data_IF_208926509187
#
_entry.id   IF_208926509187
#
_cell.length_a   1.000
_cell.length_b   1.000
_cell.length_c   1.000
_cell.angle_alpha   90.00
_cell.angle_beta   90.00
_cell.angle_gamma   90.00
#
_symmetry.space_group_name_H-M   'P 1'
#
loop_
_entity.id
_entity.type
_entity.pdbx_description
1 polymer ?
#
# COMPACT_ATOMS: atom_id res chain seq x y z
N UNK A 1 20.43 40.59 64.69
CA UNK A 1 19.61 39.47 64.45
C UNK A 1 17.90 39.70 65.16
N UNK A 2 17.40 39.99 63.94
CA UNK A 2 17.48 38.94 62.66
C UNK A 2 16.71 39.97 61.24
N UNK A 3 17.42 40.38 60.55
CA UNK A 3 18.16 39.35 59.23
C UNK A 3 16.77 38.34 58.54
N UNK A 4 16.65 39.04 57.65
CA UNK A 4 16.62 38.16 56.33
C UNK A 4 15.82 36.92 56.15
N UNK A 5 14.47 36.64 56.52
CA UNK A 5 13.34 36.05 56.26
C UNK A 5 11.94 36.38 55.95
N UNK A 6 12.16 36.95 54.58
CA UNK A 6 10.67 37.50 53.71
C UNK A 6 11.11 37.70 52.65
N UNK A 7 12.35 38.05 51.91
CA UNK A 7 12.90 38.58 50.38
C UNK A 7 13.04 37.10 49.67
N UNK A 8 13.28 35.94 50.07
CA UNK A 8 13.21 34.63 49.49
C UNK A 8 12.13 33.55 49.19
N UNK A 9 11.10 34.20 49.32
CA UNK A 9 9.84 33.64 48.67
C UNK A 9 8.89 34.15 47.67
N UNK A 10 9.37 35.10 47.00
CA UNK A 10 8.52 35.40 46.03
C UNK A 10 9.02 35.33 44.76
N UNK A 11 10.28 35.25 44.37
CA UNK A 11 11.33 34.92 43.36
C UNK A 11 11.02 33.46 42.67
N UNK A 12 10.55 32.31 43.49
CA UNK A 12 10.87 30.78 43.04
C UNK A 12 9.49 30.21 43.12
N UNK A 13 8.38 31.24 42.31
CA UNK A 13 7.16 30.40 42.03
C UNK A 13 6.93 30.84 40.85
N UNK A 14 7.66 31.45 39.29
CA UNK A 14 7.56 31.91 38.60
C UNK A 14 8.59 30.97 37.99
N UNK A 15 8.01 29.27 37.89
CA UNK A 15 8.51 28.30 36.98
C UNK A 15 7.75 28.55 36.08
N UNK A 16 8.08 29.09 34.88
CA UNK A 16 7.58 29.10 33.82
C UNK A 16 7.48 27.90 33.37
N UNK A 17 6.39 27.33 33.44
CA UNK A 17 5.53 26.03 32.67
C UNK A 17 5.72 26.93 31.31
N UNK A 18 6.93 26.58 30.23
CA UNK A 18 6.68 26.84 28.98
C UNK A 18 5.86 25.33 28.61
N UNK A 19 5.54 25.44 27.94
CA UNK A 19 4.82 23.65 27.32
C UNK A 19 6.23 23.29 26.41
N UNK A 20 6.97 22.09 26.96
CA UNK A 20 8.08 21.64 26.62
C UNK A 20 7.11 21.31 25.02
N UNK A 21 7.44 22.15 23.88
CA UNK A 21 6.96 21.66 22.49
C UNK A 21 7.96 20.46 22.52
N UNK A 22 7.61 19.63 22.40
CA UNK A 22 7.83 18.08 22.04
C UNK A 22 7.53 18.55 20.45
N UNK A 23 8.68 18.65 19.77
CA UNK A 23 9.04 18.46 18.36
C UNK A 23 7.92 17.35 18.36
N UNK A 24 6.75 17.11 17.82
CA UNK A 24 6.12 16.12 16.77
C UNK A 24 6.80 15.46 15.92
N UNK A 25 7.73 14.50 16.28
CA UNK A 25 8.34 13.91 14.99
C UNK A 25 8.01 12.56 14.43
N UNK A 26 6.79 12.37 14.72
CA UNK A 26 5.81 11.27 14.29
C UNK A 26 5.98 11.97 12.56
N UNK A 27 6.12 11.08 11.61
CA UNK A 27 6.13 10.95 10.41
C UNK A 27 4.20 10.91 9.52
N UNK A 28 3.81 9.78 10.52
CA UNK A 28 2.21 9.42 10.44
C UNK A 28 1.71 10.30 11.12
N UNK A 29 0.61 10.81 10.72
CA UNK A 29 -0.48 11.54 11.41
C UNK A 29 -1.78 10.30 11.86
N UNK A 30 -2.54 10.31 12.84
CA UNK A 30 -3.31 9.81 12.64
C UNK A 30 -4.77 10.56 12.34
N UNK A 31 -5.54 9.92 11.61
CA UNK A 31 -6.72 10.69 11.23
C UNK A 31 -7.70 9.78 11.87
N UNK A 32 -8.89 10.43 12.10
CA UNK A 32 -9.89 10.52 12.89
C UNK A 32 -11.28 9.32 12.00
N UNK A 33 -11.29 8.63 11.00
CA UNK A 33 -11.34 7.69 10.41
C UNK A 33 -10.13 6.27 10.43
N UNK A 34 -10.05 6.33 11.09
CA UNK A 34 -8.70 5.06 11.53
C UNK A 34 -7.32 5.10 10.41
N UNK A 35 -7.73 6.10 9.87
CA UNK A 35 -5.89 5.95 8.50
C UNK A 35 -4.97 6.38 9.47
N UNK A 36 -3.43 6.24 8.59
CA UNK A 36 -2.87 6.99 9.40
C UNK A 36 -2.05 7.80 7.95
N UNK A 37 -1.34 9.57 7.45
CA UNK A 37 -1.01 9.73 6.46
C UNK A 37 -0.08 10.41 7.27
N UNK A 38 0.94 10.20 5.84
CA UNK A 38 2.58 10.69 5.62
C UNK A 38 2.62 12.47 5.32
N UNK A 39 2.47 13.28 5.62
CA UNK A 39 2.29 14.46 4.64
C UNK A 39 4.04 14.74 4.19
N UNK A 40 4.55 14.66 2.91
CA UNK A 40 5.65 15.47 2.26
C UNK A 40 6.09 16.52 2.50
N UNK A 41 7.24 16.99 3.31
CA UNK A 41 8.19 17.75 3.83
C UNK A 41 9.60 17.77 4.30
N UNK A 42 10.43 18.58 4.85
CA UNK A 42 11.50 18.63 4.59
C UNK A 42 12.07 16.82 4.83
N UNK A 43 11.54 15.96 5.38
CA UNK A 43 11.88 14.73 6.24
C UNK A 43 12.46 13.74 5.12
N UNK A 44 12.51 13.97 4.01
CA UNK A 44 13.07 13.95 2.40
C UNK A 44 14.32 13.00 2.52
N UNK A 45 14.88 12.23 1.52
CA UNK A 45 14.39 11.26 1.17
C UNK A 45 13.88 10.18 2.51
N UNK A 46 13.17 8.99 1.75
CA UNK A 46 12.81 8.29 3.22
C UNK A 46 12.19 6.81 2.49
N UNK A 47 12.20 5.90 2.70
CA UNK A 47 12.14 4.42 2.24
C UNK A 47 11.55 3.71 3.56
N UNK A 48 10.27 3.15 2.97
CA UNK A 48 9.28 2.65 3.77
C UNK A 48 8.80 1.61 2.82
N UNK A 49 8.45 0.00 3.90
CA UNK A 49 7.61 -1.02 3.01
C UNK A 49 5.97 -1.30 3.86
N UNK A 50 5.14 -1.68 3.16
CA UNK A 50 3.93 -3.27 3.63
C UNK A 50 3.90 -3.81 3.20
N UNK A 51 3.47 -5.41 3.87
CA UNK A 51 2.98 -6.44 3.37
C UNK A 51 1.17 -6.33 3.37
N UNK A 52 0.39 -6.12 2.29
CA UNK A 52 -0.69 -6.00 1.91
C UNK A 52 -0.92 -7.83 1.81
N UNK A 53 -1.64 -8.40 2.61
CA UNK A 53 -2.28 -9.44 2.17
C UNK A 53 -3.86 -10.13 1.08
N UNK A 54 -3.96 -11.15 0.63
CA UNK A 54 -5.64 -11.57 0.42
C UNK A 54 -5.01 -13.17 0.18
N UNK A 55 -6.25 -13.92 0.29
CA UNK A 55 -6.17 -15.26 0.32
C UNK A 55 -5.42 -16.13 -0.32
N UNK A 56 -5.55 -15.51 -1.70
CA UNK A 56 -4.30 -16.00 -2.77
C UNK A 56 -3.19 -15.32 -3.87
N UNK A 57 -2.91 -14.35 -2.78
CA UNK A 57 -1.81 -13.16 -3.04
C UNK A 57 -1.54 -13.02 -1.80
N UNK A 58 0.01 -12.05 -1.83
CA UNK A 58 0.41 -11.01 -1.40
C UNK A 58 1.09 -10.52 -1.67
N UNK A 59 1.33 -8.87 -1.55
CA UNK A 59 2.27 -8.43 -1.84
C UNK A 59 3.17 -7.59 -0.94
N UNK A 60 4.39 -7.32 -0.63
CA UNK A 60 5.34 -6.94 -0.44
C UNK A 60 5.97 -5.42 -0.86
N UNK A 61 4.97 -4.30 -0.68
CA UNK A 61 4.76 -3.13 -1.55
C UNK A 61 6.20 -2.19 -0.35
N UNK A 62 7.29 -1.98 -1.52
CA UNK A 62 8.21 -1.03 -0.80
C UNK A 62 8.06 0.03 -1.33
N UNK A 63 7.77 1.33 -0.95
CA UNK A 63 7.83 2.37 -1.46
C UNK A 63 8.92 3.55 -0.92
N UNK A 64 8.72 4.66 -1.24
CA UNK A 64 9.68 5.75 -0.67
C UNK A 64 9.34 7.36 -1.64
N UNK A 65 10.03 7.82 -1.16
CA UNK A 65 9.85 9.87 -1.72
C UNK A 65 11.08 9.83 -1.42
N UNK A 66 11.68 10.26 -2.85
CA UNK A 66 13.45 10.55 -2.99
C UNK A 66 13.17 11.94 -2.56
N UNK A 67 14.74 12.53 -2.38
CA UNK A 67 15.08 13.58 -2.12
C UNK A 67 14.64 15.20 -2.93
N UNK A 68 14.31 14.89 -4.42
CA UNK A 68 13.79 15.51 -5.30
C UNK A 68 11.45 15.58 -4.86
N UNK A 69 11.49 14.81 -4.33
CA UNK A 69 10.05 14.46 -4.13
C UNK A 69 9.38 13.85 -4.99
N UNK A 70 9.95 12.94 -5.89
CA UNK A 70 9.49 12.07 -6.67
C UNK A 70 9.46 11.00 -5.95
N UNK A 71 8.12 10.11 -6.72
CA UNK A 71 7.82 8.62 -6.11
C UNK A 71 8.35 7.87 -6.59
N UNK A 72 8.86 6.92 -5.53
CA UNK A 72 9.10 5.61 -6.16
C UNK A 72 8.74 3.87 -5.54
N UNK A 73 8.37 3.17 -6.14
CA UNK A 73 7.64 2.09 -5.91
C UNK A 73 8.25 0.15 -6.36
N UNK A 74 8.57 -0.38 -5.45
CA UNK A 74 8.40 -2.39 -6.25
C UNK A 74 7.47 -2.94 -5.24
N UNK A 75 6.67 -3.63 -6.03
CA UNK A 75 5.84 -5.16 -5.72
C UNK A 75 6.63 -6.18 -6.03
N UNK A 76 6.99 -7.13 -4.90
CA UNK A 76 6.90 -8.11 -4.57
C UNK A 76 5.82 -8.73 -4.25
N UNK A 77 4.92 -9.77 -5.47
CA UNK A 77 3.89 -10.54 -5.34
C UNK A 77 3.69 -11.92 -5.46
N UNK A 78 3.86 -12.59 -4.63
CA UNK A 78 3.57 -13.70 -3.85
C UNK A 78 2.52 -14.58 -4.60
N UNK A 79 1.76 -15.78 -5.15
CA UNK A 79 1.09 -16.49 -5.38
C UNK A 79 1.33 -17.56 -4.08
N UNK A 80 0.86 -17.84 -3.09
CA UNK A 80 0.82 -18.45 -2.59
C UNK A 80 0.55 -19.85 -2.52
N UNK A 81 -0.53 -20.19 -3.70
CA UNK A 81 -1.32 -21.13 -4.70
C UNK A 81 -0.49 -22.20 -5.71
N UNK A 82 0.81 -21.16 -6.25
CA UNK A 82 1.59 -21.88 -7.77
C UNK A 82 2.69 -22.14 -6.87
N UNK A 83 2.63 -23.42 -6.88
CA UNK A 83 3.99 -23.84 -5.90
C UNK A 83 5.19 -24.18 -7.26
N UNK A 84 6.47 -23.71 -6.42
CA UNK A 84 7.77 -23.58 -6.91
C UNK A 84 8.28 -25.38 -6.87
N UNK A 85 9.17 -26.13 -7.09
CA UNK A 85 11.00 -26.68 -7.36
C UNK A 85 11.92 -26.37 -6.47
N UNK A 86 11.94 -27.07 -5.65
CA UNK A 86 11.53 -27.84 -4.82
C UNK A 86 10.34 -27.33 -3.68
N UNK A 87 9.46 -28.33 -3.55
CA UNK A 87 8.41 -27.38 -3.17
C UNK A 87 8.56 -27.73 -1.39
N UNK A 88 8.72 -26.73 -1.19
CA UNK A 88 9.27 -26.57 0.50
C UNK A 88 8.73 -25.22 1.02
N UNK A 89 8.63 -24.72 2.07
CA UNK A 89 7.86 -23.67 3.05
C UNK A 89 8.15 -22.53 2.43
N UNK A 90 9.11 -22.23 1.16
CA UNK A 90 9.80 -21.25 0.66
C UNK A 90 8.85 -21.11 -0.86
N UNK A 91 8.56 -22.09 -1.03
CA UNK A 91 8.55 -22.11 -2.79
C UNK A 91 6.69 -22.02 -3.30
N UNK A 92 6.56 -20.46 -2.77
CA UNK A 92 5.37 -19.73 -3.84
C UNK A 92 6.02 -19.29 -4.60
N UNK A 93 5.18 -19.13 -5.72
CA UNK A 93 6.11 -18.15 -6.96
C UNK A 93 5.97 -17.20 -6.88
N UNK A 94 6.85 -16.04 -6.81
CA UNK A 94 7.31 -15.03 -6.51
C UNK A 94 7.82 -14.11 -7.89
N UNK A 95 6.98 -13.07 -7.67
CA UNK A 95 7.70 -12.19 -8.73
C UNK A 95 7.76 -10.64 -8.53
N UNK A 96 9.03 -9.92 -8.61
CA UNK A 96 8.91 -8.80 -8.19
C UNK A 96 8.78 -7.87 -9.44
N UNK A 97 8.11 -6.21 -9.33
CA UNK A 97 7.87 -5.71 -10.85
C UNK A 97 8.35 -4.14 -10.33
N UNK A 98 8.88 -3.35 -10.68
CA UNK A 98 9.31 -1.77 -10.21
C UNK A 98 9.10 -0.62 -11.41
N UNK A 99 8.13 -1.23 -12.34
CA UNK A 99 7.60 -0.32 -13.64
C UNK A 99 6.24 0.65 -12.48
N UNK A 100 6.15 1.71 -12.76
CA UNK A 100 5.22 2.94 -12.39
C UNK A 100 4.31 3.22 -13.55
N UNK A 101 3.05 3.16 -13.98
CA UNK A 101 2.32 3.19 -14.67
C UNK A 101 2.21 4.33 -15.38
N UNK A 102 2.24 5.65 -14.39
CA UNK A 102 2.88 6.87 -14.89
C UNK A 102 3.91 7.29 -16.00
N UNK A 103 4.99 6.70 -16.12
CA UNK A 103 5.65 6.86 -17.04
C UNK A 103 5.64 6.10 -18.19
N UNK A 104 4.49 5.52 -18.72
CA UNK A 104 4.03 5.31 -19.91
C UNK A 104 2.70 6.60 -20.25
N UNK A 105 2.07 7.17 -19.29
CA UNK A 105 1.26 7.75 -19.49
C UNK A 105 2.03 9.18 -20.38
N UNK A 106 1.37 9.87 -21.11
CA UNK A 106 1.59 11.07 -21.84
C UNK A 106 0.56 12.18 -21.19
N UNK A 107 0.98 13.41 -20.67
CA UNK A 107 -0.11 14.74 -21.36
C UNK A 107 0.45 15.84 -22.19
N UNK A 108 -0.51 15.85 -22.95
CA UNK A 108 -0.17 16.98 -24.18
C UNK A 108 0.99 16.31 -25.44
N UNK A 109 0.91 14.66 -25.30
CA UNK A 109 1.93 14.28 -26.35
C UNK A 109 3.42 13.81 -25.33
N UNK A 110 3.80 14.12 -24.31
CA UNK A 110 4.99 14.34 -22.88
C UNK A 110 4.82 13.38 -22.50
N UNK A 111 5.74 12.79 -21.70
CA UNK A 111 5.75 12.52 -20.61
C UNK A 111 5.29 13.33 -19.02
N UNK A 112 5.33 12.38 -18.22
CA UNK A 112 4.49 13.21 -17.02
C UNK A 112 6.05 13.57 -16.21
N UNK A 113 6.78 14.51 -15.76
CA UNK A 113 7.80 14.70 -15.59
C UNK A 113 8.18 15.60 -14.30
N UNK A 114 8.94 15.60 -13.84
CA UNK A 114 8.59 16.28 -11.72
C UNK A 114 7.58 16.58 -11.32
N UNK A 115 6.98 15.29 -10.73
CA UNK A 115 5.93 14.66 -10.08
C UNK A 115 6.63 15.60 -8.79
N UNK A 116 5.79 15.96 -7.70
CA UNK A 116 6.08 16.01 -6.84
C UNK A 116 4.87 15.28 -5.45
N UNK A 117 5.59 14.22 -4.25
CA UNK A 117 4.78 13.81 -3.58
C UNK A 117 4.16 14.82 -2.34
N UNK A 118 2.52 14.23 -2.43
CA UNK A 118 2.35 15.63 -1.32
C UNK A 118 1.93 14.60 -0.09
N UNK A 119 1.15 13.64 -0.22
CA UNK A 119 1.27 12.61 0.82
C UNK A 119 1.10 11.23 0.76
N UNK A 120 1.31 10.50 1.63
CA UNK A 120 1.05 8.86 1.23
C UNK A 120 0.24 8.59 2.91
N UNK A 121 -0.76 8.07 2.48
CA UNK A 121 -2.15 7.60 3.28
C UNK A 121 -2.25 5.85 3.57
N UNK A 122 -2.37 5.05 4.66
CA UNK A 122 -3.06 3.88 4.94
C UNK A 122 -4.18 3.59 5.56
N UNK A 123 -5.39 2.98 4.89
CA UNK A 123 -6.13 2.49 5.62
C UNK A 123 -6.79 1.03 5.44
N UNK A 124 -5.63 0.60 4.94
CA UNK A 124 -6.19 -1.10 4.39
C UNK A 124 -5.58 -0.92 2.84
N UNK A 125 -5.31 -0.31 2.46
CA UNK A 125 -4.68 0.00 0.79
C UNK A 125 -3.52 1.27 1.15
N UNK A 126 -2.51 1.30 0.20
CA UNK A 126 -1.92 2.31 -0.04
C UNK A 126 -2.27 3.15 -1.01
N UNK A 127 -2.34 5.08 -0.32
CA UNK A 127 -2.46 5.78 -1.00
C UNK A 127 -1.35 6.97 -1.27
N UNK A 128 -1.09 7.25 -2.34
CA UNK A 128 -0.17 8.15 -2.95
C UNK A 128 -0.41 9.57 -3.33
N UNK A 129 -0.75 10.56 -3.32
CA UNK A 129 -1.32 11.67 -4.07
C UNK A 129 0.13 12.59 -4.43
N UNK A 130 0.10 13.15 -5.33
CA UNK A 130 1.08 13.66 -6.36
C UNK A 130 0.49 15.28 -6.41
N UNK A 131 1.25 15.73 -7.15
CA UNK A 131 1.12 17.19 -8.04
C UNK A 131 2.41 17.79 -8.92
N UNK A 132 1.96 17.71 -10.10
CA UNK A 132 2.60 18.34 -11.30
C UNK A 132 2.48 19.61 -11.57
N UNK A 133 2.96 20.44 -10.48
CA UNK A 133 3.59 21.77 -10.39
C UNK A 133 1.71 22.19 -10.32
N UNK A 134 1.67 23.14 -10.94
CA UNK A 134 -0.62 23.66 -10.82
C UNK A 134 -0.86 23.20 -12.14
N UNK A 135 -0.36 22.11 -12.64
CA UNK A 135 -1.36 21.26 -13.72
C UNK A 135 -2.09 20.59 -13.72
N UNK A 136 -1.26 19.35 -12.61
CA UNK A 136 -2.33 18.12 -12.60
C UNK A 136 -2.26 17.73 -11.04
N UNK A 137 -2.95 16.97 -10.29
CA UNK A 137 -3.00 16.23 -8.96
C UNK A 137 -2.89 14.70 -9.92
N UNK A 138 -2.04 13.98 -8.83
CA UNK A 138 -1.44 12.53 -9.60
C UNK A 138 -2.34 11.97 -7.88
N UNK A 139 -3.15 10.59 -8.34
CA UNK A 139 -3.22 9.70 -7.46
C UNK A 139 -2.76 8.55 -7.82
N UNK A 140 -1.93 7.22 -6.74
CA UNK A 140 -1.94 6.05 -7.15
C UNK A 140 -2.55 5.60 -5.71
N UNK A 141 -2.57 4.15 -6.01
CA UNK A 141 -3.77 3.30 -4.90
C UNK A 141 -3.20 1.69 -5.20
N UNK A 142 -3.01 1.20 -4.10
CA UNK A 142 -2.38 -0.01 -4.04
C UNK A 142 -2.74 -1.18 -3.29
N UNK A 143 -3.69 -2.47 -3.79
CA UNK A 143 -3.89 -3.19 -2.67
C UNK A 143 -4.20 -4.33 -3.67
N UNK A 144 -3.81 -5.33 -2.32
CA UNK A 144 -4.21 -6.80 -3.51
C UNK A 144 -5.87 -7.28 -3.11
N UNK A 145 -6.28 -8.05 -3.81
CA UNK A 145 -7.41 -8.70 -3.39
C UNK A 145 -7.31 -9.42 -2.45
N UNK A 146 -9.17 -9.37 -1.67
CA UNK A 146 -8.94 -10.19 -0.64
C UNK A 146 -8.81 -11.45 -0.80
N UNK A 147 -9.34 -12.16 -2.25
CA UNK A 147 -9.49 -13.41 -2.17
C UNK A 147 -9.13 -14.10 -3.87
N UNK A 148 -8.84 -13.58 -4.56
CA UNK A 148 -8.63 -13.31 -5.66
C UNK A 148 -7.14 -13.45 -5.89
N UNK A 149 -6.38 -14.49 -6.99
CA UNK A 149 -5.35 -14.62 -7.21
C UNK A 149 -4.56 -12.83 -7.75
N UNK A 150 -4.75 -11.71 -7.68
CA UNK A 150 -4.75 -10.22 -8.38
C UNK A 150 -4.25 -9.08 -7.11
N UNK A 151 -3.28 -8.37 -7.62
CA UNK A 151 -2.86 -7.29 -7.06
C UNK A 151 -3.23 -6.17 -7.98
N UNK A 152 -4.03 -5.18 -7.53
CA UNK A 152 -4.77 -4.03 -8.32
C UNK A 152 -4.15 -2.60 -8.00
N UNK A 153 -3.75 -1.82 -9.03
CA UNK A 153 -3.46 -0.68 -8.89
C UNK A 153 -4.30 0.37 -9.58
N UNK A 154 -5.03 1.49 -9.01
CA UNK A 154 -5.71 1.99 -9.67
C UNK A 154 -4.86 3.92 -9.73
N UNK A 155 -4.72 4.45 -10.68
CA UNK A 155 -4.01 5.55 -11.30
C UNK A 155 -5.67 7.01 -11.29
N UNK A 156 -5.34 7.57 -11.12
CA UNK A 156 -6.02 9.06 -11.07
C UNK A 156 -5.39 10.18 -11.82
N UNK A 157 -5.17 10.95 -12.93
CA UNK A 157 -5.03 12.22 -13.48
C UNK A 157 -6.31 12.62 -13.28
N UNK A 158 -6.22 14.65 -12.69
CA UNK A 158 -6.67 15.62 -12.07
C UNK A 158 -6.14 16.60 -13.40
N UNK A 159 -6.90 17.44 -14.33
CA UNK A 159 -6.41 18.34 -14.49
C UNK A 159 -6.79 19.60 -13.74
N UNK A 160 -6.07 20.05 -12.79
CA UNK A 160 -5.58 21.78 -11.97
C UNK A 160 -5.75 22.62 -12.89
N UNK A 161 -5.05 22.53 -14.04
CA UNK A 161 -4.87 23.86 -14.89
C UNK A 161 -5.88 24.35 -15.42
N UNK A 162 -5.66 25.75 -15.71
CA UNK A 162 -6.90 26.54 -16.55
C UNK A 162 -7.12 26.46 -17.48
N UNK A 163 -6.43 25.55 -18.16
CA UNK A 163 -6.45 24.82 -19.47
C UNK A 163 -6.96 23.59 -19.67
N UNK A 164 -7.42 23.24 -21.39
CA UNK A 164 -7.64 21.50 -21.44
C UNK A 164 -6.42 21.25 -21.71
N UNK A 165 -6.46 20.12 -21.59
CA UNK A 165 -5.11 18.85 -21.91
C UNK A 165 -5.50 17.30 -21.91
N UNK A 166 -4.59 17.05 -22.88
CA UNK A 166 -4.77 15.36 -23.64
C UNK A 166 -4.09 14.40 -22.91
N UNK A 167 -4.75 13.60 -22.35
CA UNK A 167 -3.86 12.78 -21.66
C UNK A 167 -4.11 11.43 -22.51
N UNK A 168 -2.85 10.48 -22.82
CA UNK A 168 -2.71 9.13 -23.33
C UNK A 168 -2.50 8.08 -22.41
N UNK A 169 -3.00 7.20 -22.22
CA UNK A 169 -3.20 6.29 -21.62
C UNK A 169 -2.88 5.11 -22.71
N UNK A 170 -1.53 4.27 -22.23
CA UNK A 170 -1.55 2.83 -23.71
C UNK A 170 -2.50 1.68 -23.03
N UNK A 171 -3.14 0.94 -23.74
CA UNK A 171 -3.20 -0.04 -23.74
C UNK A 171 -2.41 -1.26 -24.01
N UNK A 172 -2.21 -2.35 -23.21
CA UNK A 172 -1.45 -3.21 -22.97
C UNK A 172 -1.54 -4.46 -22.21
N UNK A 173 -1.08 -5.48 -22.49
CA UNK A 173 -1.11 -6.63 -21.93
C UNK A 173 -0.06 -7.47 -21.89
N UNK A 174 1.42 -7.60 -20.52
CA UNK A 174 2.22 -8.46 -20.49
C UNK A 174 1.90 -9.56 -20.11
N UNK A 175 2.26 -10.79 -20.64
CA UNK A 175 2.39 -12.35 -20.58
C UNK A 175 3.76 -12.59 -19.84
N UNK A 176 4.25 -13.47 -18.77
CA UNK A 176 5.33 -13.82 -18.43
C UNK A 176 5.22 -15.26 -18.32
N UNK A 177 5.80 -15.85 -18.83
CA UNK A 177 5.91 -17.80 -18.84
C UNK A 177 6.61 -18.26 -18.08
N UNK A 178 6.43 -19.28 -16.98
CA UNK A 178 7.53 -19.40 -16.11
C UNK A 178 8.11 -20.91 -16.82
N UNK A 179 9.27 -21.22 -16.38
CA UNK A 179 9.81 -22.57 -16.78
C UNK A 179 8.95 -23.70 -16.82
N UNK A 180 8.57 -24.55 -17.15
CA UNK A 180 7.62 -25.80 -16.44
C UNK A 180 8.46 -26.62 -15.66
N UNK A 181 9.32 -26.66 -15.57
CA UNK A 181 10.34 -27.87 -14.64
C UNK A 181 10.56 -27.26 -13.73
N UNK A 182 10.67 -25.72 -13.34
CA UNK A 182 9.98 -24.97 -11.99
C UNK A 182 8.84 -25.01 -11.34
N UNK A 183 7.76 -24.91 -11.74
CA UNK A 183 6.51 -25.58 -11.23
C UNK A 183 5.85 -26.99 -10.45
N UNK A 184 5.43 -27.16 -9.81
CA UNK A 184 4.65 -28.11 -9.29
C UNK A 184 3.64 -29.20 -10.36
N UNK A 185 3.12 -27.96 -11.22
CA UNK A 185 2.25 -28.22 -12.34
C UNK A 185 2.35 -27.59 -13.68
N UNK A 186 3.89 -27.63 -13.62
CA UNK A 186 3.91 -27.35 -15.02
C UNK A 186 4.05 -25.69 -14.68
N UNK A 187 4.31 -25.37 -16.15
CA UNK A 187 4.36 -23.51 -16.21
C UNK A 187 3.22 -23.16 -15.89
N UNK A 188 3.58 -21.52 -14.66
CA UNK A 188 2.76 -20.74 -14.82
C UNK A 188 2.34 -19.57 -15.45
N UNK A 189 1.00 -18.55 -15.72
CA UNK A 189 1.25 -17.37 -16.22
C UNK A 189 1.16 -16.63 -15.52
N UNK A 190 2.08 -15.14 -15.80
CA UNK A 190 1.94 -14.08 -15.06
C UNK A 190 1.40 -13.23 -16.08
N UNK A 191 -0.09 -12.64 -15.68
CA UNK A 191 -0.28 -11.22 -16.16
C UNK A 191 -0.26 -9.64 -15.58
N UNK A 192 0.15 -8.55 -16.46
CA UNK A 192 0.02 -7.20 -16.21
C UNK A 192 -1.12 -7.01 -17.27
N UNK A 193 -2.19 -6.10 -17.10
CA UNK A 193 -3.30 -6.20 -17.86
C UNK A 193 -3.41 -4.40 -17.59
N UNK A 194 -3.85 -3.61 -18.43
CA UNK A 194 -4.02 -2.27 -18.57
C UNK A 194 -6.20 -2.28 -18.91
N UNK A 195 -6.38 -1.76 -18.05
CA UNK A 195 -7.85 -1.53 -17.99
C UNK A 195 -8.12 0.39 -18.13
N UNK A 196 -8.85 0.66 -18.81
CA UNK A 196 -9.52 2.30 -19.40
C UNK A 196 -8.35 2.83 -19.73
N UNK A 197 -6.99 2.46 -20.63
CA UNK A 197 -6.79 2.57 -21.52
C UNK A 197 -7.20 3.98 -23.29
N UNK A 198 -6.50 5.03 -23.49
CA UNK A 198 -7.57 5.66 -24.37
C UNK A 198 -6.76 7.11 -24.65
N UNK A 199 -7.14 7.82 -24.97
CA UNK A 199 -7.35 9.41 -25.24
C UNK A 199 -8.03 9.93 -24.62
N UNK A 200 -7.85 10.95 -23.63
CA UNK A 200 -9.15 11.52 -23.09
C UNK A 200 -8.37 13.59 -23.17
N UNK A 201 -8.72 13.96 -23.39
CA UNK A 201 -9.61 15.87 -23.49
C UNK A 201 -10.31 15.84 -22.24
N UNK A 202 -9.68 16.40 -21.15
CA UNK A 202 -9.89 16.99 -19.84
C UNK A 202 -9.56 18.75 -20.10
N UNK A 203 -10.85 18.86 -19.68
CA UNK A 203 -11.20 20.08 -18.92
C UNK A 203 -10.55 20.31 -17.48
N UNK A 204 -10.84 21.79 -17.34
CA UNK A 204 -10.25 22.38 -15.50
C UNK A 204 -11.08 21.64 -14.97
N UNK A 205 -10.60 21.16 -13.96
CA UNK A 205 -11.31 19.97 -12.85
C UNK A 205 -11.80 18.87 -13.15
N UNK A 206 -11.60 18.34 -14.49
CA UNK A 206 -12.14 17.02 -15.01
C UNK A 206 -10.57 16.18 -14.89
N UNK A 207 -11.19 14.64 -14.61
CA UNK A 207 -10.02 13.26 -14.41
C UNK A 207 -10.38 12.35 -14.98
N UNK A 208 -9.28 11.49 -15.43
CA UNK A 208 -9.06 10.48 -15.92
C UNK A 208 -9.12 9.08 -14.89
N UNK A 209 -9.56 8.25 -15.06
CA UNK A 209 -8.94 6.90 -13.93
C UNK A 209 -8.73 5.75 -14.77
N UNK A 210 -7.21 5.12 -14.36
CA UNK A 210 -7.36 4.21 -15.14
C UNK A 210 -6.58 2.84 -14.32
N UNK A 211 -6.64 1.40 -14.79
CA UNK A 211 -6.01 0.50 -13.58
C UNK A 211 -4.93 -0.64 -14.28
N UNK A 212 -4.29 -1.33 -13.36
CA UNK A 212 -3.18 -2.13 -13.88
C UNK A 212 -3.38 -3.15 -12.76
N UNK A 213 -3.71 -4.54 -13.14
CA UNK A 213 -4.03 -5.84 -12.58
C UNK A 213 -2.99 -6.81 -12.74
N UNK A 214 -2.62 -6.97 -12.01
CA UNK A 214 -1.11 -8.08 -11.76
C UNK A 214 -2.31 -9.22 -11.10
N UNK A 215 -1.79 -10.55 -12.03
CA UNK A 215 -2.68 -11.97 -12.03
C UNK A 215 -1.57 -12.84 -11.65
N UNK A 216 -1.63 -13.93 -11.38
CA UNK A 216 -0.76 -15.33 -11.61
C UNK A 216 -1.77 -17.04 -12.01
N UNK A 217 -1.27 -17.84 -13.03
CA UNK A 217 -2.73 -18.48 -12.72
C UNK A 217 -1.87 -19.90 -13.88
N UNK A 218 -2.39 -21.14 -13.59
CA UNK A 218 -2.55 -22.00 -14.19
C UNK A 218 -2.57 -21.61 -15.93
N UNK A 219 -1.77 -22.00 -16.29
CA UNK A 219 -1.56 -21.90 -17.52
C UNK A 219 -2.79 -22.47 -18.87
N UNK A 220 -3.52 -23.34 -18.20
CA UNK A 220 -4.81 -23.79 -18.78
C UNK A 220 -6.30 -22.97 -17.70
N UNK A 221 -5.97 -22.36 -16.79
CA UNK A 221 -6.92 -21.15 -15.66
C UNK A 221 -7.29 -20.49 -17.02
N UNK A 222 -8.93 -20.19 -16.62
CA UNK A 222 -9.15 -18.80 -17.85
C UNK A 222 -8.75 -17.21 -16.85
N UNK A 223 -8.44 -16.49 -17.58
CA UNK A 223 -8.05 -15.39 -17.83
C UNK A 223 -9.61 -14.82 -16.88
N UNK A 224 -9.61 -14.32 -15.61
CA UNK A 224 -10.49 -13.60 -14.32
C UNK A 224 -10.50 -12.22 -15.44
N UNK A 225 -11.80 -11.52 -15.14
CA UNK A 225 -12.42 -10.83 -15.59
C UNK A 225 -12.74 -9.24 -13.91
N UNK A 226 -11.87 -8.86 -13.83
CA UNK A 226 -11.41 -7.90 -12.75
C UNK A 226 -11.95 -6.76 -12.67
N UNK A 227 -12.40 -6.31 -12.06
CA UNK A 227 -13.19 -4.73 -12.14
C UNK A 227 -12.03 -4.22 -10.70
N UNK A 228 -11.49 -2.62 -10.85
CA UNK A 228 -10.42 -2.81 -9.49
C UNK A 228 -11.16 -2.01 -8.67
N UNK A 229 -12.22 -1.59 -8.95
CA UNK A 229 -13.01 -0.79 -8.08
C UNK A 229 -14.29 -1.49 -6.91
N UNK A 230 -14.35 -2.41 -7.34
CA UNK A 230 -15.25 -3.37 -7.33
C UNK A 230 -14.11 -4.32 -6.25
N UNK A 231 -13.15 -4.65 -6.41
CA UNK A 231 -11.95 -5.15 -5.61
C UNK A 231 -11.48 -4.35 -4.44
N UNK A 232 -11.13 -2.96 -4.79
CA UNK A 232 -11.08 -1.82 -3.70
C UNK A 232 -12.03 -1.74 -2.43
N UNK A 233 -13.32 -1.84 -3.00
CA UNK A 233 -14.63 -1.73 -1.89
C UNK A 233 -14.42 -3.17 -1.41
N UNK A 234 -14.50 -4.25 -2.16
CA UNK A 234 -14.25 -5.02 -1.10
C UNK A 234 -13.17 -5.36 0.15
N UNK A 235 -11.97 -4.62 -0.38
CA UNK A 235 -10.86 -4.55 0.53
C UNK A 235 -10.86 -3.40 1.51
N UNK A 236 -11.39 -2.52 1.44
CA UNK A 236 -11.86 -1.53 2.55
C UNK A 236 -13.26 -1.98 3.39
N UNK A 237 -14.04 -2.74 2.90
CA UNK A 237 -15.04 -3.44 3.40
C UNK A 237 -14.80 -4.65 4.99
N UNK A 238 -13.72 -5.34 3.86
CA UNK A 238 -12.97 -6.17 4.72
C UNK A 238 -12.22 -5.87 5.95
N UNK A 239 -11.22 -4.76 5.59
CA UNK A 239 -10.12 -3.62 7.03
C UNK A 239 -11.04 -3.26 7.89
N UNK A 240 -12.84 -2.64 7.31
CA UNK A 240 -13.03 -2.07 8.07
C UNK A 240 -14.18 -3.07 8.85
N UNK A 241 -14.67 -4.14 8.57
CA UNK A 241 -15.14 -5.27 9.21
C UNK A 241 -13.86 -6.09 10.05
N UNK A 242 -12.80 -6.13 10.03
CA UNK A 242 -11.55 -6.50 10.73
C UNK A 242 -11.25 -5.07 12.02
N UNK A 243 -11.14 -3.97 11.75
CA UNK A 243 -10.99 -2.99 12.56
C UNK A 243 -12.26 -2.99 13.96
N UNK A 244 -13.13 -3.11 13.09
CA UNK A 244 -14.49 -2.98 14.09
C UNK A 244 -15.12 -4.12 14.99
N UNK A 245 -14.44 -5.54 14.59
CA UNK A 245 -14.37 -6.88 15.76
C UNK A 245 -13.05 -6.54 16.85
N UNK A 246 -13.09 -7.17 17.99
CA UNK A 246 -12.13 -6.54 19.25
C UNK A 246 -11.39 -5.76 18.91
N UNK A 247 -11.98 -4.38 20.11
CA UNK A 247 -11.46 -3.21 19.58
C UNK A 247 -10.81 -3.16 21.04
N UNK A 248 -9.37 -2.77 20.83
CA UNK A 248 -8.42 -2.08 22.13
C UNK A 248 -8.76 -0.92 22.62
N UNK A 249 -9.23 -0.38 23.84
CA UNK A 249 -9.62 1.23 24.10
C UNK A 249 -8.50 1.08 25.32
N UNK A 250 -7.68 2.00 24.89
CA UNK A 250 -6.65 2.45 25.99
C UNK A 250 -6.28 3.86 25.94
N UNK A 251 -6.04 4.96 27.11
CA UNK A 251 -5.82 6.18 27.01
C UNK A 251 -4.61 6.50 25.86
N UNK A 252 -4.15 5.59 25.65
CA UNK A 252 -2.85 5.56 24.65
C UNK A 252 -3.32 5.50 23.22
N UNK A 253 -4.36 6.70 22.55
CA UNK A 253 -4.09 6.28 20.93
C UNK A 253 -3.39 5.49 20.19
N UNK A 254 -1.93 6.13 20.09
CA UNK A 254 -1.33 5.22 19.26
C UNK A 254 -1.13 3.59 19.17
N UNK A 255 -1.32 2.98 20.86
CA UNK A 255 -1.76 1.81 20.91
C UNK A 255 -2.63 1.06 20.49
N UNK A 256 -3.53 1.76 20.51
CA UNK A 256 -5.10 1.68 19.73
C UNK A 256 -4.88 1.56 18.32
N UNK A 257 -4.28 2.43 18.15
CA UNK A 257 -4.25 2.35 16.35
C UNK A 257 -2.93 1.39 15.62
N UNK A 258 -2.19 1.44 16.32
CA UNK A 258 -0.97 0.12 16.18
C UNK A 258 -1.53 -1.65 16.43
N UNK A 259 -2.70 -1.48 17.19
CA UNK A 259 -3.83 -2.76 17.34
C UNK A 259 -4.38 -2.89 15.78
N UNK A 260 -4.88 -1.99 15.69
CA UNK A 260 -5.82 -1.91 15.03
C UNK A 260 -5.38 -2.10 13.78
N UNK A 261 -3.87 -1.67 13.56
CA UNK A 261 -3.37 -2.38 12.16
C UNK A 261 -2.79 -3.59 12.25
N UNK A 262 -2.10 -3.86 13.56
CA UNK A 262 -1.58 -5.43 13.78
C UNK A 262 -3.10 -6.27 13.36
N UNK A 263 -4.03 -6.04 13.71
CA UNK A 263 -5.45 -7.13 13.57
C UNK A 263 -5.74 -7.30 12.33
N UNK A 264 -5.51 -6.44 11.04
CA UNK A 264 -5.46 -6.56 10.05
C UNK A 264 -4.45 -7.51 8.81
N UNK A 265 -3.24 -7.32 9.83
CA UNK A 265 -2.25 -8.32 9.01
C UNK A 265 -2.84 -9.31 9.64
N UNK A 266 -3.24 -9.75 11.02
CA UNK A 266 -3.37 -10.83 11.13
C UNK A 266 -4.30 -11.95 10.62
N UNK A 267 -5.82 -10.89 10.34
CA UNK A 267 -6.92 -11.59 9.33
C UNK A 267 -6.26 -11.98 8.02
N UNK A 268 -5.49 -11.18 7.42
CA UNK A 268 -5.17 -11.32 5.86
C UNK A 268 -4.16 -12.47 5.58
N UNK A 269 -3.67 -12.47 6.78
CA UNK A 269 -2.38 -13.52 6.60
C UNK A 269 -2.63 -14.97 6.35
N UNK A 270 -4.07 -15.51 6.15
CA UNK A 270 -4.56 -16.30 6.01
C UNK A 270 -4.89 -16.89 4.63
N UNK A 271 -3.75 -18.00 3.82
CA UNK A 271 -3.76 -18.38 2.58
C UNK A 271 -4.53 -19.41 2.14
N UNK A 272 -5.08 -19.15 0.80
CA UNK A 272 -5.63 -20.26 0.39
C UNK A 272 -4.30 -21.24 0.12
N UNK A 273 -3.87 -22.72 0.58
CA UNK A 273 -3.09 -23.67 0.14
C UNK A 273 -3.92 -24.69 0.07
N UNK A 274 -3.41 -25.63 -1.01
CA UNK A 274 -3.60 -26.92 -1.43
C UNK A 274 -4.51 -28.15 0.07
N UNK A 275 -3.24 -27.79 1.62
CA UNK A 275 -4.11 -28.08 2.23
C UNK A 275 -5.07 -27.67 3.06
N UNK A 276 -5.41 -26.68 2.51
CA UNK A 276 -6.73 -25.64 3.17
C UNK A 276 -5.75 -24.45 3.83
N UNK A 277 -6.74 -23.68 4.11
CA UNK A 277 -6.37 -22.14 4.52
C UNK A 277 -5.11 -22.20 5.76
N UNK A 278 -4.30 -21.61 5.44
CA UNK A 278 -3.05 -22.08 6.47
C UNK A 278 -2.85 -20.01 6.98
N UNK A 279 -2.47 -19.89 8.24
CA UNK A 279 -2.13 -18.52 8.75
C UNK A 279 -0.81 -18.82 8.78
N UNK A 280 0.35 -17.90 7.67
CA UNK A 280 1.38 -18.07 7.22
C UNK A 280 1.91 -16.85 7.87
N UNK A 281 2.87 -16.46 8.54
CA UNK A 281 3.98 -15.02 8.70
C UNK A 281 4.39 -14.37 7.47
N UNK A 282 4.21 -14.65 6.44
CA UNK A 282 4.52 -13.79 5.31
C UNK A 282 6.33 -13.72 5.20
N UNK A 283 6.28 -12.48 4.65
CA UNK A 283 7.81 -11.46 4.46
C UNK A 283 8.43 -12.33 3.40
N UNK A 284 7.62 -12.80 2.11
CA UNK A 284 8.17 -13.31 0.86
C UNK A 284 8.91 -14.82 1.36
N UNK A 285 8.33 -15.45 1.89
CA UNK A 285 8.45 -16.84 2.24
C UNK A 285 7.30 -17.41 2.93
N UNK A 286 7.21 -18.80 3.29
CA UNK A 286 6.61 -19.07 4.50
C UNK A 286 4.92 -18.76 4.28
N UNK A 287 4.54 -18.49 2.72
CA UNK A 287 2.83 -18.00 2.74
C UNK A 287 1.85 -19.99 2.40
N UNK A 288 2.49 -20.71 2.58
CA UNK A 288 2.29 -22.27 2.23
C UNK A 288 2.37 -23.05 3.38
N UNK A 289 3.11 -22.78 4.91
CA UNK A 289 3.38 -22.89 5.80
C UNK A 289 2.70 -22.31 7.41
N UNK A 290 2.91 -23.38 8.43
CA UNK A 290 1.81 -22.95 9.46
C UNK A 290 2.94 -23.27 10.89
N UNK A 291 2.97 -22.26 11.78
CA UNK A 291 4.30 -22.29 12.67
C UNK A 291 3.33 -22.41 14.05
N UNK A 292 3.13 -23.50 14.83
CA UNK A 292 2.82 -23.47 16.26
C UNK A 292 2.75 -22.31 17.15
N UNK A 293 3.91 -21.67 17.04
CA UNK A 293 4.48 -20.78 18.00
C UNK A 293 3.37 -19.33 17.50
N UNK A 294 3.64 -19.13 15.89
CA UNK A 294 3.19 -18.01 15.64
C UNK A 294 1.38 -17.68 16.28
N UNK A 295 0.84 -19.21 16.15
CA UNK A 295 -0.44 -19.83 16.06
C UNK A 295 -0.64 -18.86 17.99
N UNK A 296 0.19 -19.86 18.50
CA UNK A 296 0.27 -19.34 20.32
C UNK A 296 0.65 -17.96 20.52
N UNK A 297 1.46 -17.43 19.80
CA UNK A 297 1.84 -16.29 20.36
C UNK A 297 1.23 -14.81 20.26
N UNK A 298 0.63 -15.03 18.63
CA UNK A 298 0.20 -13.96 17.69
C UNK A 298 -1.30 -13.73 17.37
N UNK A 299 -1.56 -15.12 17.42
CA UNK A 299 -2.88 -14.77 16.80
C UNK A 299 -4.24 -15.82 17.60
N UNK A 300 -3.53 -16.67 18.53
CA UNK A 300 -4.51 -17.77 18.95
C UNK A 300 -5.71 -17.16 20.05
#
# INVERSE_FOLDING_TARGET
MNSLRNFFLVVTLLSITLPAFSQDDRRWQMNSDGSIEWFIGNRIPHDDHIELSGKQISCVLRYGVASDSSFHASRSLVWPMLRTIPNNTHASLTRRFAQDAFEMVTVNYRPITAEKVTSISLNGILTVNSRVSNTLELTRQYFPSTDLPVYCEVYRIKNISGKKCVVEIPKSTSIYQTDPKMGTEGAFALQVNWYHGGSYQLQPNESVHFSLIYSGAKLKEPTLQIEAEYEMAKRLSFVQQVRNNLVLETPDTVLNRAFAFAKIRAAESIFETKGGPMHGPGGESYYAAIWANDQAEYIG
#
